data_IF_410053184908
#
_entry.id   IF_410053184908
#
_cell.length_a   1.000
_cell.length_b   1.000
_cell.length_c   1.000
_cell.angle_alpha   90.00
_cell.angle_beta   90.00
_cell.angle_gamma   90.00
#
_symmetry.space_group_name_H-M   'P 1'
#
loop_
_entity.id
_entity.type
_entity.pdbx_description
1 polymer ?
#
# COMPACT_ATOMS: atom_id res chain seq x y z
N UNK A 1 -0.27 -27.71 -18.10
CA UNK A 1 0.10 -26.50 -18.06
C UNK A 1 1.47 -26.14 -18.20
N UNK A 2 1.65 -24.64 -18.64
CA UNK A 2 2.85 -23.93 -18.61
C UNK A 2 3.44 -23.70 -17.30
N UNK A 3 4.41 -24.36 -16.85
CA UNK A 3 5.21 -23.71 -15.06
C UNK A 3 4.75 -22.32 -15.38
N UNK A 4 4.99 -21.63 -16.59
CA UNK A 4 4.87 -20.11 -16.07
C UNK A 4 3.45 -19.86 -15.40
N UNK A 5 2.41 -20.29 -16.50
CA UNK A 5 1.14 -20.04 -16.51
C UNK A 5 0.76 -20.47 -15.09
N UNK A 6 0.98 -22.00 -14.49
CA UNK A 6 0.85 -22.21 -13.06
C UNK A 6 1.62 -20.95 -12.17
N UNK A 7 2.73 -20.52 -12.37
CA UNK A 7 3.17 -19.42 -11.42
C UNK A 7 2.51 -18.02 -11.32
N UNK A 8 2.20 -17.86 -12.43
CA UNK A 8 1.11 -16.81 -12.68
C UNK A 8 -0.32 -16.84 -12.01
N UNK A 9 -0.81 -18.03 -12.16
CA UNK A 9 -2.21 -18.63 -11.24
C UNK A 9 -1.54 -18.14 -9.68
N UNK A 10 -0.32 -18.85 -9.44
CA UNK A 10 -0.13 -18.84 -7.54
C UNK A 10 -0.23 -17.65 -6.98
N UNK A 11 0.51 -16.54 -8.06
CA UNK A 11 0.61 -15.36 -7.49
C UNK A 11 -0.55 -14.49 -7.75
N UNK A 12 -1.36 -14.69 -8.49
CA UNK A 12 -2.54 -13.82 -8.82
C UNK A 12 -3.41 -13.97 -7.68
N UNK A 13 -3.78 -15.47 -6.95
CA UNK A 13 -4.05 -15.54 -6.10
C UNK A 13 -3.66 -14.99 -5.23
N UNK A 14 -2.50 -14.71 -4.30
CA UNK A 14 -2.01 -14.30 -3.46
C UNK A 14 -2.05 -12.81 -3.67
N UNK A 15 -1.94 -12.31 -4.71
CA UNK A 15 -2.27 -10.37 -4.99
C UNK A 15 -3.05 -10.45 -4.74
N UNK A 16 -4.76 -11.40 -5.04
CA UNK A 16 -5.78 -11.26 -4.70
C UNK A 16 -6.32 -10.82 -3.19
N UNK A 17 -5.57 -12.36 -2.59
CA UNK A 17 -6.04 -11.65 -0.63
C UNK A 17 -5.15 -10.97 -0.59
N UNK A 18 -4.12 -9.95 -0.64
CA UNK A 18 -3.37 -8.98 -0.44
C UNK A 18 -3.91 -7.92 -0.29
N UNK A 19 -4.79 -7.26 -1.93
CA UNK A 19 -6.19 -6.65 -2.17
C UNK A 19 -7.33 -6.88 -1.17
N UNK A 20 -7.88 -7.76 -0.94
CA UNK A 20 -8.98 -7.85 0.46
C UNK A 20 -8.78 -7.96 1.81
N UNK A 21 -7.18 -7.90 2.15
CA UNK A 21 -6.75 -7.44 3.15
C UNK A 21 -6.39 -6.08 3.46
N UNK A 22 -6.31 -5.31 2.04
CA UNK A 22 -5.98 -3.79 1.39
C UNK A 22 -7.29 -2.85 2.13
N UNK A 23 -8.64 -3.51 1.54
CA UNK A 23 -9.68 -3.32 1.97
C UNK A 23 -9.91 -3.13 3.39
N UNK A 24 -9.59 -4.05 4.24
CA UNK A 24 -9.66 -3.50 5.71
C UNK A 24 -8.62 -3.22 6.42
N UNK A 25 -7.59 -2.71 6.24
CA UNK A 25 -6.45 -1.81 6.29
C UNK A 25 -6.94 -0.53 6.25
N UNK A 26 -6.98 -0.06 4.99
CA UNK A 26 -6.59 1.58 4.74
C UNK A 26 -7.85 1.94 5.17
N UNK A 27 -9.48 1.82 5.66
CA UNK A 27 -10.00 2.71 6.66
C UNK A 27 -9.62 2.68 7.80
N UNK A 28 -8.26 1.81 8.48
CA UNK A 28 -7.63 1.94 9.54
C UNK A 28 -6.99 3.21 9.68
N UNK A 29 -6.48 3.18 8.59
CA UNK A 29 -5.23 4.48 8.19
C UNK A 29 -5.41 5.08 8.07
N UNK A 30 -7.03 5.48 7.15
CA UNK A 30 -7.27 6.59 7.12
C UNK A 30 -7.95 7.44 8.20
N UNK A 31 -8.76 6.53 9.36
CA UNK A 31 -8.84 7.43 10.75
C UNK A 31 -7.91 7.28 11.28
N UNK A 32 -6.47 6.96 11.16
CA UNK A 32 -5.40 7.27 12.27
C UNK A 32 -4.35 8.23 11.73
N UNK A 33 -4.50 8.25 10.13
CA UNK A 33 -3.89 9.61 9.70
C UNK A 33 -4.60 11.16 10.06
N UNK A 34 -3.54 12.19 10.89
CA UNK A 34 -4.06 12.98 11.50
C UNK A 34 -4.08 14.68 10.47
N UNK A 35 -3.29 14.44 9.43
CA UNK A 35 -3.27 15.42 8.35
C UNK A 35 -4.46 14.81 7.33
N UNK A 36 -4.95 15.65 6.73
CA UNK A 36 -6.19 15.67 5.90
C UNK A 36 -5.61 15.22 4.57
N UNK A 37 -4.19 15.66 3.98
CA UNK A 37 -3.87 14.87 2.51
C UNK A 37 -3.90 13.49 2.93
N UNK A 38 -3.11 13.44 4.10
CA UNK A 38 -3.04 11.88 3.62
C UNK A 38 -3.87 11.00 4.42
N UNK A 39 -5.25 11.56 4.73
CA UNK A 39 -6.20 10.90 4.63
C UNK A 39 -6.91 10.86 3.72
N UNK A 40 -6.96 11.89 3.00
CA UNK A 40 -7.91 12.09 1.24
C UNK A 40 -6.91 10.66 0.77
N UNK A 41 -5.52 10.88 0.50
CA UNK A 41 -4.93 10.10 0.12
C UNK A 41 -5.40 8.55 0.21
N UNK A 42 -5.40 7.94 1.91
CA UNK A 42 -5.57 6.57 1.87
C UNK A 42 -7.37 6.09 1.54
N UNK A 43 -8.40 7.28 1.82
CA UNK A 43 -9.29 7.23 1.18
C UNK A 43 -9.75 7.08 -0.34
N UNK A 44 -8.52 7.72 -0.98
CA UNK A 44 -8.78 7.63 -2.45
C UNK A 44 -8.82 6.56 -2.48
N UNK A 45 -6.97 5.51 -2.52
CA UNK A 45 -6.56 4.42 -2.67
C UNK A 45 -7.34 3.41 -2.44
N UNK A 46 -8.31 3.03 -0.93
CA UNK A 46 -9.65 2.29 -1.11
C UNK A 46 -10.29 2.20 -2.00
N UNK A 47 -10.71 3.31 -2.80
CA UNK A 47 -11.30 3.16 -3.98
C UNK A 47 -10.82 2.63 -5.42
N UNK A 48 -9.45 3.26 -5.19
CA UNK A 48 -8.54 2.28 -6.71
C UNK A 48 -8.81 0.94 -6.17
N UNK A 49 -8.21 0.42 -4.43
CA UNK A 49 -7.77 -1.27 -4.38
C UNK A 49 -9.25 -1.99 -4.56
N UNK A 50 -10.73 -1.09 -4.71
CA UNK A 50 -11.63 -1.57 -4.74
C UNK A 50 -11.80 -2.51 -5.78
N UNK A 51 -11.46 -1.38 -7.27
CA UNK A 51 -11.68 -1.02 -8.92
C UNK A 51 -10.33 -2.43 -8.80
N UNK A 52 -9.35 -2.49 -8.24
CA UNK A 52 -7.89 -3.62 -8.34
C UNK A 52 -9.10 -4.90 -8.21
N UNK A 53 -9.10 -5.01 -7.19
CA UNK A 53 -10.10 -6.50 -6.61
C UNK A 53 -10.71 -6.99 -8.06
N UNK A 54 -12.04 -5.71 -8.70
CA UNK A 54 -13.01 -6.11 -9.43
C UNK A 54 -11.94 -6.30 -11.14
N UNK A 55 -10.82 -5.86 -11.45
CA UNK A 55 -9.69 -6.21 -12.46
C UNK A 55 -9.28 -7.62 -12.35
N UNK A 56 -8.51 -8.15 -10.62
CA UNK A 56 -8.18 -9.68 -10.60
C UNK A 56 -9.34 -10.30 -10.60
N UNK A 57 -10.60 -9.79 -10.59
CA UNK A 57 -11.78 -11.15 -10.89
C UNK A 57 -12.60 -11.40 -12.41
N UNK A 58 -11.71 -9.90 -13.06
CA UNK A 58 -11.38 -10.26 -14.71
C UNK A 58 -10.61 -11.31 -15.33
N UNK A 59 -9.40 -10.77 -14.54
CA UNK A 59 -8.11 -11.45 -15.09
C UNK A 59 -8.40 -13.18 -14.66
N UNK A 60 -8.54 -13.56 -13.68
CA UNK A 60 -9.66 -14.65 -13.41
C UNK A 60 -9.96 -15.78 -14.26
N UNK A 61 -10.84 -14.67 -14.99
CA UNK A 61 -11.88 -15.21 -15.44
C UNK A 61 -11.55 -15.42 -17.17
N UNK A 62 -10.12 -14.45 -17.45
CA UNK A 62 -9.33 -14.35 -18.63
C UNK A 62 -8.87 -15.36 -18.64
N UNK A 63 -8.09 -15.84 -17.86
CA UNK A 63 -7.43 -17.02 -17.36
C UNK A 63 -8.08 -18.55 -17.36
N UNK A 64 -9.66 -18.80 -17.46
CA UNK A 64 -10.51 -19.99 -16.99
C UNK A 64 -10.14 -20.61 -15.58
N UNK A 65 -10.13 -19.53 -14.75
CA UNK A 65 -9.99 -19.58 -13.50
C UNK A 65 -11.26 -19.25 -12.37
N UNK A 66 -11.15 -19.92 -11.35
CA UNK A 66 -12.25 -19.06 -10.65
C UNK A 66 -11.71 -18.40 -9.44
N UNK A 67 -12.23 -17.50 -9.45
CA UNK A 67 -11.97 -16.25 -8.36
C UNK A 67 -11.43 -16.97 -6.87
N UNK A 68 -10.53 -17.53 -6.45
CA UNK A 68 -10.04 -18.13 -5.13
C UNK A 68 -8.69 -17.57 -4.14
N UNK A 69 -8.91 -17.04 -3.54
CA UNK A 69 -7.35 -16.40 -2.66
C UNK A 69 -6.72 -17.84 -2.07
N UNK A 70 -5.36 -17.13 -2.11
CA UNK A 70 -4.35 -18.04 -1.66
C UNK A 70 -3.72 -16.96 -0.68
N UNK A 71 -4.04 -17.10 1.03
CA UNK A 71 -3.37 -16.30 1.88
C UNK A 71 -2.03 -15.44 1.99
N UNK A 72 -1.58 -14.47 1.43
CA UNK A 72 -1.02 -13.49 1.46
C UNK A 72 -0.34 -12.81 2.98
N UNK A 73 0.63 -13.70 3.00
CA UNK A 73 1.43 -14.03 3.90
C UNK A 73 2.55 -12.80 4.43
N UNK A 74 2.87 -11.83 2.87
CA UNK A 74 3.97 -10.59 3.15
C UNK A 74 2.71 -9.31 2.85
N UNK A 75 1.66 -9.22 2.61
CA UNK A 75 0.96 -8.58 2.87
C UNK A 75 0.35 -8.48 4.27
N UNK A 76 -0.36 -9.76 4.76
CA UNK A 76 -0.11 -9.70 6.26
C UNK A 76 0.75 -9.53 7.56
N UNK A 77 1.79 -9.73 7.00
CA UNK A 77 3.23 -8.78 8.24
C UNK A 77 3.12 -7.41 7.41
N UNK A 78 2.95 -6.93 6.28
CA UNK A 78 2.61 -5.40 5.99
C UNK A 78 1.52 -4.95 7.10
N UNK A 79 0.21 -5.50 6.93
CA UNK A 79 -0.58 -4.33 7.60
C UNK A 79 -0.34 -4.74 9.13
N UNK A 80 -0.43 -6.00 9.60
CA UNK A 80 0.65 -6.09 10.89
C UNK A 80 1.45 -5.47 12.18
N UNK A 81 2.42 -4.80 10.83
CA UNK A 81 3.15 -3.55 11.24
C UNK A 81 3.05 -2.38 11.01
N UNK A 82 1.83 -2.40 9.76
CA UNK A 82 1.20 -0.77 10.20
C UNK A 82 -0.05 -1.05 11.45
N UNK A 83 -0.74 -1.71 11.68
CA UNK A 83 -1.56 -1.72 13.18
C UNK A 83 -0.47 -1.69 13.87
N UNK A 84 0.45 -1.90 14.13
CA UNK A 84 1.23 -1.71 15.49
C UNK A 84 1.74 -0.23 15.46
N UNK A 85 1.81 0.16 14.38
CA UNK A 85 2.43 1.99 14.44
C UNK A 85 1.01 2.64 14.30
N UNK A 86 -0.20 1.88 14.11
CA UNK A 86 -1.34 3.09 14.84
C UNK A 86 -1.72 2.59 16.26
N UNK A 87 -1.34 1.42 16.60
CA UNK A 87 -1.42 1.49 18.40
C UNK A 87 -0.33 1.99 18.97
N UNK A 88 0.63 2.17 18.42
CA UNK A 88 1.74 3.06 19.54
C UNK A 88 1.70 4.22 19.38
N UNK A 89 0.97 4.67 18.45
CA UNK A 89 0.51 6.72 17.76
C UNK A 89 1.64 7.42 17.43
N UNK A 90 2.64 6.34 16.61
CA UNK A 90 3.97 6.64 15.64
C UNK A 90 3.87 7.80 15.35
N UNK A 91 2.75 8.79 14.65
CA UNK A 91 2.67 9.21 13.99
C UNK A 91 2.32 9.16 12.33
N UNK A 92 2.14 10.47 11.49
CA UNK A 92 2.09 10.18 9.91
C UNK A 92 3.15 9.93 8.77
N UNK A 93 4.21 10.43 9.71
CA UNK A 93 5.32 9.37 9.13
C UNK A 93 5.70 8.43 9.10
N UNK A 94 5.45 8.10 10.13
CA UNK A 94 5.58 6.28 10.46
C UNK A 94 4.52 5.90 8.99
N UNK A 95 3.10 6.29 9.21
CA UNK A 95 1.70 5.70 8.17
C UNK A 95 2.31 5.62 7.17
N UNK A 96 2.94 6.78 6.50
CA UNK A 96 3.54 6.68 5.15
C UNK A 96 4.43 5.56 5.01
N UNK A 97 5.25 5.26 5.79
CA UNK A 97 6.90 4.63 5.61
C UNK A 97 5.88 2.91 5.57
N UNK A 98 4.85 2.56 6.82
CA UNK A 98 4.04 1.12 6.42
C UNK A 98 3.08 1.42 4.60
N UNK A 99 2.87 1.97 4.48
CA UNK A 99 1.77 2.28 3.09
C UNK A 99 3.06 2.39 2.19
N UNK A 100 4.03 2.89 2.20
CA UNK A 100 5.26 2.83 0.88
C UNK A 100 5.84 1.62 0.79
N UNK A 101 5.77 0.57 1.89
CA UNK A 101 5.67 -0.93 1.86
C UNK A 101 4.97 -1.34 0.97
N UNK A 102 3.79 -1.26 1.57
CA UNK A 102 2.31 -2.25 0.71
C UNK A 102 2.73 -1.76 -0.46
N UNK A 103 2.94 -0.24 -1.08
CA UNK A 103 2.87 0.13 -2.24
C UNK A 103 4.29 -0.65 -3.41
N UNK A 104 5.35 -0.68 -2.80
CA UNK A 104 6.43 -1.70 -3.36
C UNK A 104 5.83 -3.41 -3.37
N UNK A 105 5.71 -3.62 -2.72
CA UNK A 105 5.14 -5.19 -2.63
C UNK A 105 4.45 -5.41 -3.89
N UNK A 106 3.23 -4.44 -3.71
CA UNK A 106 2.23 -4.69 -5.25
C UNK A 106 2.72 -4.20 -6.37
N UNK A 107 3.91 -3.13 -6.71
CA UNK A 107 4.11 -2.61 -7.30
C UNK A 107 5.28 -3.83 -7.91
N UNK A 108 6.08 -4.73 -7.52
CA UNK A 108 6.53 -5.53 -7.76
C UNK A 108 5.44 -7.21 -8.07
N UNK A 109 4.62 -6.80 -7.36
CA UNK A 109 3.57 -7.90 -7.72
C UNK A 109 3.29 -8.65 -9.02
N UNK A 110 2.47 -6.92 -9.02
CA UNK A 110 1.96 -6.37 -10.57
C UNK A 110 2.86 -6.49 -11.84
N UNK A 111 3.89 -5.86 -11.39
CA UNK A 111 5.00 -5.62 -12.43
C UNK A 111 5.50 -7.63 -13.18
N UNK A 112 5.65 -8.36 -12.06
CA UNK A 112 5.67 -9.89 -13.03
C UNK A 112 4.53 -10.23 -13.14
N UNK A 113 3.70 -9.75 -12.93
CA UNK A 113 2.03 -10.17 -13.09
C UNK A 113 2.39 -9.97 -14.60
N UNK A 114 2.82 -8.47 -14.74
CA UNK A 114 2.12 -7.89 -16.28
C UNK A 114 3.19 -8.52 -16.96
N UNK A 115 4.23 -8.66 -16.79
CA UNK A 115 5.55 -9.17 -17.61
C UNK A 115 5.08 -10.57 -18.01
N UNK A 116 4.44 -11.22 -17.23
CA UNK A 116 4.77 -12.81 -17.68
C UNK A 116 3.44 -13.01 -18.40
N UNK A 117 2.19 -11.80 -18.04
CA UNK A 117 1.12 -11.73 -19.11
C UNK A 117 1.50 -11.87 -20.81
N UNK A 118 2.78 -10.43 -20.66
CA UNK A 118 3.12 -10.14 -22.07
C UNK A 118 3.87 -11.24 -22.64
N UNK A 119 4.38 -12.10 -22.06
CA UNK A 119 5.37 -13.28 -22.37
C UNK A 119 4.03 -14.50 -22.92
N UNK A 120 3.06 -14.98 -21.98
CA UNK A 120 2.38 -15.90 -22.60
C UNK A 120 1.48 -15.54 -23.55
N UNK A 121 1.38 -14.28 -24.11
CA UNK A 121 0.33 -13.48 -25.13
C UNK A 121 -0.62 -13.19 -24.39
N UNK A 122 -1.05 -12.85 -23.70
CA UNK A 122 -2.42 -12.99 -23.18
C UNK A 122 -2.32 -11.18 -22.78
N UNK A 123 -2.98 -10.39 -23.94
CA UNK A 123 -2.37 -8.96 -23.81
C UNK A 123 -3.17 -8.55 -22.95
N UNK A 124 -5.14 -8.87 -23.03
CA UNK A 124 -5.88 -8.31 -22.40
C UNK A 124 -5.62 -8.45 -20.82
N UNK A 125 -4.72 -9.47 -20.44
CA UNK A 125 -4.50 -9.62 -18.97
C UNK A 125 -3.14 -8.59 -18.84
N UNK A 126 -2.63 -8.38 -19.38
CA UNK A 126 -1.47 -7.50 -19.40
C UNK A 126 -2.09 -6.26 -18.95
N UNK A 127 -2.73 -5.75 -19.83
CA UNK A 127 -3.64 -4.45 -19.98
C UNK A 127 -4.24 -4.30 -18.43
N UNK A 128 -4.75 -5.35 -18.24
CA UNK A 128 -5.83 -4.82 -17.17
C UNK A 128 -4.63 -5.05 -15.63
N UNK A 129 -3.41 -5.90 -15.46
CA UNK A 129 -2.24 -5.76 -14.66
C UNK A 129 -1.59 -4.63 -14.77
N UNK A 130 -1.43 -3.70 -15.37
CA UNK A 130 -0.55 -2.99 -16.13
C UNK A 130 -1.23 -1.36 -15.77
N UNK A 131 -2.68 -1.70 -15.52
CA UNK A 131 -3.15 -0.46 -15.43
C UNK A 131 -3.33 -0.32 -13.91
N UNK A 132 -3.27 -1.39 -12.95
CA UNK A 132 -3.35 -1.23 -11.60
C UNK A 132 -1.41 -0.86 -10.79
N UNK A 133 -0.74 -1.65 -12.16
CA UNK A 133 0.54 -1.35 -11.76
C UNK A 133 0.72 0.95 -11.64
N UNK A 134 0.41 0.83 -12.87
CA UNK A 134 0.02 2.37 -12.74
C UNK A 134 -0.42 3.36 -11.63
N UNK A 135 -1.68 2.68 -11.35
CA UNK A 135 -2.17 3.35 -10.11
C UNK A 135 -1.56 3.82 -9.11
N UNK A 136 -0.42 2.12 -8.93
CA UNK A 136 0.14 1.59 -7.51
C UNK A 136 1.65 2.91 -7.34
N UNK A 137 1.96 3.16 -8.84
CA UNK A 137 3.32 3.85 -8.54
C UNK A 137 2.89 5.50 -8.34
N UNK A 138 1.59 5.35 -8.70
CA UNK A 138 1.12 6.99 -8.69
C UNK A 138 0.93 7.07 -7.53
N UNK A 139 0.03 6.33 -6.41
CA UNK A 139 0.02 5.99 -5.08
C UNK A 139 1.43 6.05 -4.04
N UNK A 140 2.42 5.46 -4.44
CA UNK A 140 3.70 5.90 -4.06
C UNK A 140 4.36 7.02 -4.29
N UNK A 141 4.40 7.75 -4.94
CA UNK A 141 4.59 8.49 -5.79
C UNK A 141 4.01 9.61 -4.85
N UNK A 142 2.68 9.86 -4.76
CA UNK A 142 1.95 10.54 -3.94
C UNK A 142 2.14 10.51 -2.56
N UNK A 143 2.47 9.23 -2.15
CA UNK A 143 2.92 9.57 -0.58
C UNK A 143 4.52 10.58 0.06
N UNK A 144 5.31 9.96 -1.41
CA UNK A 144 6.21 10.40 -1.00
C UNK A 144 6.39 11.76 -1.05
N UNK A 145 5.73 12.89 -1.78
CA UNK A 145 5.14 13.98 -2.02
C UNK A 145 4.57 14.42 -0.61
N UNK A 146 3.82 14.22 -0.23
CA UNK A 146 2.94 14.34 1.04
C UNK A 146 4.23 14.42 2.22
N UNK A 147 5.27 12.93 2.46
CA UNK A 147 6.04 12.87 3.21
C UNK A 147 7.20 14.17 2.96
N UNK A 148 7.46 14.03 2.46
CA UNK A 148 8.86 15.27 1.98
C UNK A 148 8.50 16.45 1.93
N UNK A 149 7.10 17.09 1.37
CA UNK A 149 6.49 18.64 1.23
C UNK A 149 5.66 19.18 2.52
N UNK A 150 5.85 18.24 3.46
CA UNK A 150 4.68 18.22 4.79
C UNK A 150 5.04 17.60 6.25
N UNK A 151 4.80 16.40 5.90
CA UNK A 151 4.36 15.81 7.16
C UNK A 151 5.84 15.49 8.02
N UNK A 152 7.18 15.01 6.79
CA UNK A 152 8.39 15.22 8.08
C UNK A 152 8.63 16.61 7.83
N UNK A 153 8.61 17.87 7.42
CA UNK A 153 8.97 18.66 7.96
C UNK A 153 8.02 19.15 9.15
N UNK A 154 6.96 19.31 9.64
CA UNK A 154 6.21 19.38 10.71
C UNK A 154 6.36 18.90 11.96
N UNK A 155 6.66 17.45 11.39
CA UNK A 155 6.98 16.67 12.63
C UNK A 155 8.64 16.47 13.13
N UNK A 156 9.67 17.15 12.25
CA UNK A 156 10.64 18.07 13.01
C UNK A 156 10.90 18.33 13.68
N UNK A 157 10.41 19.95 13.44
CA UNK A 157 10.05 20.93 13.74
C UNK A 157 9.36 20.89 15.32
N UNK A 158 8.31 19.90 15.04
CA UNK A 158 7.05 19.75 16.75
C UNK A 158 8.33 19.20 17.85
N UNK A 159 9.14 18.36 17.24
CA UNK A 159 10.14 17.64 18.04
C UNK A 159 11.26 19.01 18.60
N UNK A 160 11.95 19.09 17.70
CA UNK A 160 12.86 20.85 18.14
C UNK A 160 12.39 21.85 18.93
N UNK A 161 10.53 22.25 18.69
CA UNK A 161 9.73 22.99 19.76
C UNK A 161 10.15 22.53 21.43
N UNK A 162 9.62 20.76 21.23
CA UNK A 162 9.74 20.67 22.39
C UNK A 162 11.02 20.24 23.13
N UNK A 163 11.88 19.82 22.36
CA UNK A 163 12.95 19.52 23.13
C UNK A 163 13.52 20.79 23.55
N UNK A 164 13.32 22.37 22.80
CA UNK A 164 14.22 23.27 23.47
C UNK A 164 13.06 24.00 24.56
N UNK A 165 11.57 23.52 24.81
CA UNK A 165 10.62 23.59 25.82
C UNK A 165 10.84 22.90 27.05
N UNK A 166 11.63 21.81 26.65
CA UNK A 166 12.13 20.69 27.92
C UNK A 166 13.46 21.42 28.23
N UNK A 167 14.34 22.15 27.64
CA UNK A 167 15.31 22.57 28.03
C UNK A 167 15.66 23.92 29.08
N UNK A 168 14.65 24.67 28.35
CA UNK A 168 13.89 25.90 28.94
C UNK A 168 13.40 25.44 30.92
N UNK A 169 12.36 24.37 31.01
CA UNK A 169 11.91 24.36 32.00
C UNK A 169 12.88 23.85 33.57
N UNK A 170 13.89 23.10 32.31
CA UNK A 170 15.16 22.65 32.85
C UNK A 170 15.97 23.59 33.49
N UNK A 171 16.34 24.58 33.09
CA UNK A 171 17.06 25.91 33.55
C UNK A 171 16.19 26.72 34.60
N UNK A 172 15.15 26.68 34.43
CA UNK A 172 14.61 27.67 35.29
C UNK A 172 13.83 26.87 36.25
N UNK A 173 14.32 25.74 36.55
CA UNK A 173 14.49 25.12 38.49
C UNK A 173 15.89 25.75 39.48
N UNK A 174 16.70 26.17 39.04
CA UNK A 174 17.92 26.64 39.90
C UNK A 174 17.90 27.94 40.36
#
# INVERSE_FOLDING_TARGET
>A
MNELRETFVEELKDVYDAEKQLLKALPKMAKAAEHEELKEAFEMHLHETQEHVRRLEQVFKLMDQPPKSKKCKAMQGLVEEGEELIDEEEGDAALICAAQKVEHYEIASYGSLESWAKLMGEQEVADLVGETLSEEKAADEKLTGIAEQTINIEENEQEEEEEHAGQQRRRGNY
#
